data_IF_381686030712
#
_entry.id   IF_381686030712
#
_cell.length_a   1.000
_cell.length_b   1.000
_cell.length_c   1.000
_cell.angle_alpha   90.00
_cell.angle_beta   90.00
_cell.angle_gamma   90.00
#
_symmetry.space_group_name_H-M   'P 1'
#
loop_
_entity.id
_entity.type
_entity.pdbx_description
1 polymer ?
#
# COMPACT_ATOMS: atom_id res chain seq x y z
N UNK A 1 13.42 10.32 -30.69
CA UNK A 1 12.56 10.64 -29.53
C UNK A 1 12.56 9.29 -28.80
N UNK A 2 13.14 9.40 -27.38
CA UNK A 2 13.11 8.37 -26.53
C UNK A 2 11.56 8.37 -26.25
N UNK A 3 10.87 7.04 -26.20
CA UNK A 3 9.68 6.63 -25.96
C UNK A 3 9.76 6.91 -24.85
N UNK A 4 9.08 7.84 -23.96
CA UNK A 4 9.14 8.53 -22.79
C UNK A 4 7.88 7.00 -21.89
N UNK A 5 8.91 5.87 -20.68
CA UNK A 5 7.99 5.52 -19.94
C UNK A 5 6.69 5.57 -19.23
N UNK A 6 5.52 5.33 -19.39
CA UNK A 6 4.47 5.66 -18.85
C UNK A 6 3.80 4.48 -17.64
N UNK A 7 3.78 5.05 -16.53
CA UNK A 7 3.60 4.65 -15.25
C UNK A 7 2.21 4.13 -15.07
N UNK A 8 1.67 2.96 -14.46
CA UNK A 8 0.31 2.92 -14.19
C UNK A 8 -0.09 3.57 -13.28
N UNK A 9 -0.97 4.04 -12.91
CA UNK A 9 -1.35 4.90 -11.83
C UNK A 9 -1.51 3.89 -10.57
N UNK A 10 -1.36 5.38 -9.34
CA UNK A 10 -0.97 4.30 -8.13
C UNK A 10 0.37 3.68 -8.39
N UNK A 11 1.58 3.77 -9.16
CA UNK A 11 2.48 3.15 -9.12
C UNK A 11 3.36 3.52 -8.18
N UNK A 12 3.76 4.79 -8.08
CA UNK A 12 4.90 5.42 -6.84
C UNK A 12 4.05 5.15 -5.39
N UNK A 13 2.93 5.40 -5.41
CA UNK A 13 2.34 5.72 -4.01
C UNK A 13 2.06 3.89 -3.44
N UNK A 14 1.67 2.98 -3.97
CA UNK A 14 1.97 1.44 -4.22
C UNK A 14 3.42 1.73 -3.35
N UNK A 15 4.33 1.75 -3.95
CA UNK A 15 5.79 1.44 -4.14
C UNK A 15 6.45 1.95 -2.80
N UNK A 16 6.06 3.03 -2.24
CA UNK A 16 6.15 4.84 -1.18
C UNK A 16 5.71 3.75 0.05
N UNK A 17 4.56 3.33 -0.25
CA UNK A 17 3.54 2.55 0.78
C UNK A 17 4.33 1.36 1.46
N UNK A 18 5.00 0.68 0.65
CA UNK A 18 5.50 -0.84 1.07
C UNK A 18 6.17 -0.04 1.60
N UNK A 19 7.54 0.39 0.98
CA UNK A 19 8.25 1.13 2.12
C UNK A 19 8.23 1.72 3.08
N UNK A 20 7.50 2.96 3.26
CA UNK A 20 6.89 3.35 4.47
C UNK A 20 6.66 2.54 5.16
N UNK A 21 5.85 1.50 5.37
CA UNK A 21 5.32 0.61 6.71
C UNK A 21 6.48 -0.38 6.43
N UNK A 22 7.36 -0.80 5.93
CA UNK A 22 8.75 -1.51 6.34
C UNK A 22 9.60 -0.73 7.25
N UNK A 23 10.03 1.14 6.88
CA UNK A 23 10.53 1.62 7.85
C UNK A 23 9.84 2.10 9.10
N UNK A 24 8.31 2.41 8.90
CA UNK A 24 7.67 2.60 9.79
C UNK A 24 7.50 1.86 11.29
N UNK A 25 7.53 0.35 11.08
CA UNK A 25 7.94 -0.57 12.08
C UNK A 25 8.73 -0.13 13.56
N UNK A 26 10.10 0.20 13.15
CA UNK A 26 11.25 0.90 14.24
C UNK A 26 10.81 1.99 14.93
N UNK A 27 9.94 2.85 14.08
CA UNK A 27 9.59 3.86 14.89
C UNK A 27 8.29 3.87 16.37
N UNK A 28 7.76 2.38 16.25
CA UNK A 28 6.73 2.46 17.11
C UNK A 28 7.69 1.92 18.75
N UNK A 29 8.95 1.70 18.58
CA UNK A 29 10.10 1.25 19.33
C UNK A 29 9.68 2.19 20.50
N UNK A 30 10.07 3.72 20.07
CA UNK A 30 10.36 4.39 21.29
C UNK A 30 9.14 5.14 21.75
N UNK A 31 8.02 5.17 20.97
CA UNK A 31 6.79 5.29 21.33
C UNK A 31 6.44 4.86 22.19
N UNK A 32 6.99 3.10 22.82
CA UNK A 32 6.18 2.38 23.22
C UNK A 32 5.34 1.44 22.94
N UNK A 33 5.25 1.79 21.28
CA UNK A 33 3.91 0.81 21.23
C UNK A 33 4.30 0.93 19.57
N UNK A 34 4.47 -0.36 19.27
CA UNK A 34 5.15 -0.69 17.97
C UNK A 34 3.95 -0.52 17.48
N UNK A 35 2.74 -0.73 17.31
CA UNK A 35 1.51 -0.79 16.48
C UNK A 35 1.06 0.63 16.05
N UNK A 36 1.84 2.03 16.57
CA UNK A 36 1.61 2.80 16.15
C UNK A 36 2.83 3.00 14.59
N UNK A 37 3.72 2.45 14.49
CA UNK A 37 4.91 2.11 14.02
C UNK A 37 4.37 1.77 12.36
N UNK A 38 3.81 1.45 12.32
CA UNK A 38 2.80 0.77 10.52
C UNK A 38 2.01 2.19 10.21
N UNK A 39 1.31 3.19 10.95
CA UNK A 39 0.46 4.27 10.60
C UNK A 39 1.69 5.57 10.58
N UNK A 40 2.43 5.43 10.73
CA UNK A 40 3.42 6.70 10.56
C UNK A 40 4.16 6.22 9.39
N UNK A 41 4.77 5.20 9.00
CA UNK A 41 5.34 4.91 8.19
C UNK A 41 4.55 4.70 6.82
N UNK A 42 3.11 4.01 6.97
CA UNK A 42 1.95 4.25 5.94
C UNK A 42 2.09 6.52 5.39
N UNK A 43 2.01 6.85 6.39
CA UNK A 43 1.64 8.38 6.21
C UNK A 43 2.85 8.96 5.49
N UNK A 44 4.10 8.45 5.76
CA UNK A 44 5.30 8.96 5.31
C UNK A 44 5.38 8.47 3.68
N UNK A 45 5.00 7.01 3.64
CA UNK A 45 5.07 6.44 2.12
C UNK A 45 4.22 6.88 1.51
N UNK A 46 3.19 7.63 2.19
CA UNK A 46 1.63 8.14 1.21
C UNK A 46 1.92 9.44 0.64
N UNK A 47 2.71 10.25 1.83
CA UNK A 47 3.41 11.57 0.87
C UNK A 47 4.10 11.66 0.42
N UNK A 48 5.24 10.71 0.37
CA UNK A 48 6.07 10.81 -0.62
C UNK A 48 5.91 10.44 -2.26
N UNK A 49 5.05 8.87 -1.75
CA UNK A 49 4.71 8.33 -3.07
C UNK A 49 3.43 9.42 -3.67
N UNK A 50 2.62 10.32 -3.30
CA UNK A 50 1.84 11.28 -3.73
C UNK A 50 2.38 12.30 -4.28
N UNK A 51 3.74 12.59 -3.87
CA UNK A 51 4.27 14.00 -4.19
C UNK A 51 5.10 13.27 -5.46
N UNK A 52 5.41 12.70 -5.44
CA UNK A 52 6.06 12.07 -6.62
C UNK A 52 5.17 11.43 -7.91
N UNK A 53 4.09 11.02 -7.39
CA UNK A 53 2.78 10.25 -8.31
C UNK A 53 2.20 11.72 -9.25
N UNK A 54 2.42 12.82 -8.32
CA UNK A 54 1.82 14.41 -8.99
C UNK A 54 2.48 14.83 -10.03
N UNK A 55 4.21 15.01 -9.42
CA UNK A 55 5.16 14.69 -10.66
C UNK A 55 5.37 14.14 -11.70
N UNK A 56 5.19 13.13 -11.43
CA UNK A 56 4.53 12.34 -13.12
C UNK A 56 3.62 12.32 -13.82
N UNK A 57 2.34 12.71 -12.79
CA UNK A 57 1.02 13.20 -13.39
C UNK A 57 1.43 13.99 -14.03
N UNK A 58 2.25 15.51 -13.78
CA UNK A 58 2.43 16.89 -14.74
C UNK A 58 2.92 16.92 -15.43
N UNK A 59 3.69 15.27 -15.68
CA UNK A 59 4.83 15.54 -16.95
C UNK A 59 3.61 14.47 -17.81
N UNK A 60 2.72 13.92 -17.83
CA UNK A 60 2.00 12.85 -18.83
C UNK A 60 2.20 11.70 -18.82
N UNK A 61 3.23 11.25 -17.56
CA UNK A 61 4.38 9.94 -17.55
C UNK A 61 2.82 8.92 -16.82
N UNK A 62 1.81 9.72 -16.37
CA UNK A 62 0.73 8.67 -15.55
C UNK A 62 -0.43 8.16 -16.47
N UNK A 63 -0.32 6.73 -17.00
CA UNK A 63 -1.46 6.40 -17.74
C UNK A 63 -2.66 5.50 -17.14
N UNK A 64 -3.64 5.39 -17.43
CA UNK A 64 -4.42 5.06 -16.12
C UNK A 64 -4.51 3.51 -16.57
N UNK A 65 -4.71 2.58 -15.40
CA UNK A 65 -4.80 1.37 -15.06
C UNK A 65 -5.48 0.71 -16.29
N UNK A 66 -5.58 -0.64 -16.57
CA UNK A 66 -5.53 -1.17 -17.99
C UNK A 66 -7.42 -1.96 -17.15
N UNK A 67 -7.82 -2.70 -18.01
CA UNK A 67 -9.36 -3.55 -17.43
C UNK A 67 -8.73 -4.74 -16.85
N UNK A 68 -7.53 -4.93 -17.24
CA UNK A 68 -6.69 -6.68 -16.07
C UNK A 68 -6.44 -5.96 -15.18
N UNK A 69 -5.43 -4.76 -14.63
CA UNK A 69 -4.76 -4.11 -13.85
C UNK A 69 -5.90 -4.05 -12.45
N UNK A 70 -6.94 -3.85 -13.04
CA UNK A 70 -8.48 -3.08 -12.29
C UNK A 70 -9.01 -4.49 -11.77
N UNK A 71 -9.20 -5.36 -12.50
CA UNK A 71 -9.46 -6.74 -12.03
C UNK A 71 -8.69 -7.33 -11.00
N UNK A 72 -7.42 -7.55 -11.21
CA UNK A 72 -6.44 -7.93 -10.18
C UNK A 72 -6.64 -7.23 -9.17
N UNK A 73 -6.54 -5.70 -8.96
CA UNK A 73 -6.46 -4.96 -7.84
C UNK A 73 -7.88 -5.44 -7.10
N UNK A 74 -8.89 -5.59 -7.92
CA UNK A 74 -9.93 -5.70 -6.76
C UNK A 74 -9.77 -7.77 -6.82
N UNK A 75 -9.64 -8.27 -7.13
CA UNK A 75 -9.21 -9.57 -6.85
C UNK A 75 -8.12 -9.80 -5.92
N UNK A 76 -7.37 -9.16 -5.30
CA UNK A 76 -6.40 -8.44 -4.32
C UNK A 76 -6.94 -8.15 -2.56
N UNK A 77 -7.85 -7.15 -3.13
CA UNK A 77 -8.68 -6.65 -2.07
C UNK A 77 -9.51 -7.72 -1.70
N UNK A 78 -10.25 -8.53 -2.48
CA UNK A 78 -10.99 -9.58 -2.34
C UNK A 78 -10.09 -10.31 -0.95
N UNK A 79 -9.54 -10.73 -1.99
CA UNK A 79 -8.33 -12.11 -0.92
C UNK A 79 -7.83 -11.83 0.02
N UNK A 80 -7.45 -10.54 0.29
CA UNK A 80 -7.00 -9.84 1.64
C UNK A 80 -8.11 -9.92 2.56
N UNK A 81 -9.56 -9.40 2.20
CA UNK A 81 -10.63 -9.34 3.34
C UNK A 81 -11.07 -10.81 3.53
N UNK A 82 -11.10 -11.83 2.48
CA UNK A 82 -11.49 -12.98 2.97
C UNK A 82 -10.50 -13.73 3.88
N UNK A 83 -9.17 -13.33 3.96
CA UNK A 83 -8.07 -13.70 4.54
C UNK A 83 -8.07 -13.43 5.77
N UNK A 84 -8.34 -12.21 6.22
CA UNK A 84 -8.25 -11.02 7.50
C UNK A 84 -10.15 -11.98 8.29
N UNK A 85 -10.51 -12.42 7.51
CA UNK A 85 -11.70 -12.59 8.09
C UNK A 85 -11.96 -14.27 8.59
N UNK A 86 -11.13 -14.62 8.00
CA UNK A 86 -10.69 -16.09 8.52
C UNK A 86 -10.19 -16.39 9.03
N UNK A 87 -8.78 -15.74 8.96
CA UNK A 87 -7.95 -15.49 10.37
C UNK A 87 -8.36 -14.73 11.74
N UNK A 88 -9.51 -14.17 11.67
CA UNK A 88 -10.50 -13.52 12.79
C UNK A 88 -11.31 -14.55 13.32
N UNK A 89 -12.13 -15.47 12.66
CA UNK A 89 -12.54 -16.86 12.87
C UNK A 89 -12.05 -17.67 13.78
N UNK A 90 -10.74 -18.10 12.71
CA UNK A 90 -9.92 -19.10 13.44
C UNK A 90 -9.36 -19.02 15.00
N UNK A 91 -9.40 -17.43 14.87
CA UNK A 91 -8.70 -16.98 16.62
C UNK A 91 -9.62 -17.23 17.67
N UNK A 92 -10.48 -16.76 16.97
CA UNK A 92 -11.74 -16.27 18.09
C UNK A 92 -12.22 -18.25 18.56
N UNK A 93 -12.43 -18.69 17.40
CA UNK A 93 -12.38 -20.61 18.08
C UNK A 93 -11.06 -21.14 18.56
N UNK A 94 -9.85 -20.79 18.79
CA UNK A 94 -8.60 -20.89 19.38
C UNK A 94 -8.79 -20.51 20.57
N UNK A 95 -9.63 -19.07 21.03
CA UNK A 95 -9.31 -18.68 22.45
C UNK A 95 -10.50 -18.81 22.84
N UNK A 96 -11.53 -19.60 22.49
CA UNK A 96 -12.97 -20.11 23.22
C UNK A 96 -12.54 -21.43 23.31
N UNK A 97 -11.94 -22.21 22.87
CA UNK A 97 -11.10 -23.59 23.12
C UNK A 97 -10.09 -23.54 24.27
#
# INVERSE_FOLDING_TARGET
MKKQEKYPGGHFIGMWMGIGVALGLPFGIPLGNITLGIPIGLAIGLAIGASIEAKYKKKGRIRPPTKAEEKEKIGVIIGVIALLIGLGVFLSILLLS
#
